data_IF_675491313459
#
_entry.id   IF_675491313459
#
_cell.length_a   1.000
_cell.length_b   1.000
_cell.length_c   1.000
_cell.angle_alpha   90.00
_cell.angle_beta   90.00
_cell.angle_gamma   90.00
#
_symmetry.space_group_name_H-M   'P 1'
#
loop_
_entity.id
_entity.type
_entity.pdbx_description
1 polymer ?
#
# COMPACT_ATOMS: atom_id res chain seq x y z
N UNK A 1 -18.72 16.11 59.51
CA UNK A 1 -17.76 17.35 58.26
C UNK A 1 -16.84 16.19 57.97
N UNK A 2 -16.61 14.95 57.37
CA UNK A 2 -15.90 14.16 56.79
C UNK A 2 -16.09 13.08 55.64
N UNK A 3 -17.25 13.47 55.05
CA UNK A 3 -17.72 13.25 53.53
C UNK A 3 -17.79 13.72 52.63
N UNK A 4 -17.56 14.88 52.99
CA UNK A 4 -17.56 15.67 51.48
C UNK A 4 -16.34 15.93 50.65
N UNK A 5 -14.81 15.21 51.03
CA UNK A 5 -14.17 15.41 50.11
C UNK A 5 -14.30 13.94 49.32
N UNK A 6 -14.33 13.26 48.98
CA UNK A 6 -14.16 11.70 49.03
C UNK A 6 -14.98 12.03 47.49
N UNK A 7 -16.08 12.84 47.07
CA UNK A 7 -16.40 12.77 46.20
C UNK A 7 -15.99 13.74 45.23
N UNK A 8 -15.44 14.82 45.45
CA UNK A 8 -14.52 15.73 44.54
C UNK A 8 -13.34 14.69 43.63
N UNK A 9 -12.83 13.95 44.82
CA UNK A 9 -11.28 13.06 44.12
C UNK A 9 -11.82 12.17 43.28
N UNK A 10 -12.68 11.47 43.74
CA UNK A 10 -13.53 10.13 42.34
C UNK A 10 -14.26 10.79 41.33
N UNK A 11 -14.67 11.97 41.14
CA UNK A 11 -15.11 12.78 39.95
C UNK A 11 -13.78 13.61 38.85
N UNK A 12 -12.91 13.61 40.00
CA UNK A 12 -11.56 14.52 39.30
C UNK A 12 -11.10 12.91 38.19
N UNK A 13 -10.76 11.87 39.25
CA UNK A 13 -10.01 10.69 38.80
C UNK A 13 -11.02 10.04 37.43
N UNK A 14 -12.28 10.14 37.59
CA UNK A 14 -12.94 10.00 36.44
C UNK A 14 -13.02 10.97 35.24
N UNK A 15 -12.81 11.99 35.46
CA UNK A 15 -12.80 13.00 34.33
C UNK A 15 -11.17 12.62 33.70
N UNK A 16 -10.34 12.30 34.39
CA UNK A 16 -8.76 12.05 33.79
C UNK A 16 -8.91 10.69 33.44
N UNK A 17 -9.54 9.68 33.69
CA UNK A 17 -9.25 8.45 33.10
C UNK A 17 -10.31 8.48 31.63
N UNK A 18 -11.50 9.33 31.56
CA UNK A 18 -12.28 9.54 30.67
C UNK A 18 -11.47 10.49 29.55
N UNK A 19 -10.67 11.89 30.43
CA UNK A 19 -9.43 12.08 29.48
C UNK A 19 -8.49 11.50 28.69
N UNK A 20 -7.82 10.51 29.07
CA UNK A 20 -7.15 9.62 29.02
C UNK A 20 -7.42 8.54 27.69
N UNK A 21 -8.90 8.00 27.56
CA UNK A 21 -9.35 7.29 26.99
C UNK A 21 -9.62 7.79 25.68
N UNK A 22 -9.47 9.25 25.84
CA UNK A 22 -9.58 9.75 24.22
C UNK A 22 -8.22 9.69 23.06
N UNK A 23 -7.98 8.69 22.72
CA UNK A 23 -7.23 8.03 22.08
C UNK A 23 -7.70 8.69 20.83
N UNK A 24 -7.06 10.42 20.24
CA UNK A 24 -7.01 10.81 19.37
C UNK A 24 -6.34 9.33 17.92
N UNK A 25 -7.43 8.70 17.73
CA UNK A 25 -7.07 8.10 16.27
C UNK A 25 -6.62 9.01 15.11
N UNK A 26 -5.25 9.23 14.79
CA UNK A 26 -5.20 9.99 13.80
C UNK A 26 -5.26 8.79 12.57
N UNK A 27 -5.93 8.95 11.79
CA UNK A 27 -6.09 8.13 10.57
C UNK A 27 -4.63 8.34 9.59
N UNK A 28 -4.11 7.53 9.40
CA UNK A 28 -3.31 7.27 8.80
C UNK A 28 -3.63 6.54 6.77
N UNK A 29 -3.30 7.16 6.25
CA UNK A 29 -3.34 6.40 4.94
C UNK A 29 -2.27 6.49 4.16
N UNK A 30 -2.40 5.20 2.87
CA UNK A 30 -1.09 5.42 1.77
C UNK A 30 -1.44 4.81 0.48
N UNK A 31 -1.15 4.87 -0.55
CA UNK A 31 -1.40 4.72 -1.85
C UNK A 31 -0.72 3.19 -2.23
N UNK A 32 -0.69 2.17 -2.09
CA UNK A 32 0.38 1.30 -2.51
C UNK A 32 0.60 0.41 -3.85
N UNK A 33 -0.65 0.72 -4.46
CA UNK A 33 -0.63 -0.04 -5.66
C UNK A 33 -1.59 1.16 -6.61
N UNK A 34 -0.96 1.87 -7.37
CA UNK A 34 0.57 1.87 -7.74
C UNK A 34 1.70 2.77 -6.53
N UNK A 35 2.88 2.25 -6.09
CA UNK A 35 2.97 2.86 -4.96
C UNK A 35 3.45 3.91 -5.34
N UNK A 36 2.88 4.75 -4.17
CA UNK A 36 3.20 6.61 -4.11
C UNK A 36 4.73 6.96 -4.22
N UNK A 37 5.02 7.37 -4.26
CA UNK A 37 6.44 8.40 -4.01
C UNK A 37 6.96 7.94 -2.58
N UNK A 38 6.15 8.30 -1.45
CA UNK A 38 6.93 7.93 -0.38
C UNK A 38 7.20 5.95 0.40
N UNK A 39 6.39 5.50 -0.57
CA UNK A 39 5.94 3.97 -0.66
C UNK A 39 6.75 2.78 -1.39
N UNK A 40 7.64 4.11 -2.58
CA UNK A 40 8.30 2.95 -3.11
C UNK A 40 9.36 2.29 -2.56
N UNK A 41 10.03 2.59 -1.65
CA UNK A 41 11.08 1.93 -1.08
C UNK A 41 10.80 0.58 -0.82
N UNK A 42 9.11 0.42 -0.11
CA UNK A 42 8.78 -0.84 0.46
C UNK A 42 9.02 -2.15 -0.87
N UNK A 43 9.19 -1.64 -2.12
CA UNK A 43 8.59 -2.66 -3.24
C UNK A 43 10.25 -2.54 -3.74
N UNK A 44 11.25 -2.39 -3.05
CA UNK A 44 12.67 -2.22 -3.75
C UNK A 44 13.39 -1.30 -4.59
N UNK A 45 12.48 -0.45 -4.89
CA UNK A 45 12.77 0.68 -5.48
C UNK A 45 13.73 1.69 -4.86
N UNK A 46 15.05 2.35 -5.79
CA UNK A 46 16.25 3.10 -5.39
C UNK A 46 16.00 4.12 -4.79
N UNK A 47 15.02 4.30 -4.09
CA UNK A 47 14.60 5.81 -3.19
C UNK A 47 15.04 6.12 -1.58
N UNK A 48 15.07 6.92 -1.35
CA UNK A 48 15.05 7.16 0.16
C UNK A 48 13.83 6.35 1.04
N UNK A 49 14.33 5.70 1.64
CA UNK A 49 13.10 5.57 2.40
C UNK A 49 12.26 6.46 3.61
N UNK A 50 11.01 6.33 3.46
CA UNK A 50 9.90 7.56 3.74
C UNK A 50 9.55 6.45 5.24
N UNK A 51 9.55 6.06 6.26
CA UNK A 51 9.21 5.13 6.77
C UNK A 51 7.85 5.77 8.06
N UNK A 52 7.57 6.96 7.39
CA UNK A 52 6.22 7.86 8.02
C UNK A 52 4.97 8.28 6.43
N UNK A 53 5.55 7.23 5.60
CA UNK A 53 4.54 7.12 3.87
C UNK A 53 3.08 7.57 4.45
N UNK A 54 2.97 6.89 5.36
CA UNK A 54 1.20 7.41 5.86
C UNK A 54 0.87 8.49 6.42
N UNK A 55 1.46 9.75 6.12
CA UNK A 55 1.19 10.79 6.80
C UNK A 55 0.93 12.16 6.15
N UNK A 56 1.03 11.45 4.79
CA UNK A 56 0.70 12.74 3.87
C UNK A 56 -0.59 13.62 3.88
N UNK A 57 -0.80 14.27 5.08
CA UNK A 57 -2.59 14.44 5.62
C UNK A 57 -2.11 15.89 5.70
N UNK A 58 -1.23 16.40 4.90
CA UNK A 58 -1.33 18.05 4.61
C UNK A 58 -0.66 18.80 6.26
N UNK A 59 0.25 18.29 6.97
CA UNK A 59 0.50 18.19 7.79
C UNK A 59 -0.62 18.73 9.08
N UNK A 60 -1.90 18.18 9.24
CA UNK A 60 -2.73 18.00 10.05
C UNK A 60 -4.01 18.63 10.00
N UNK A 61 -5.33 18.28 9.77
CA UNK A 61 -6.47 19.04 9.75
C UNK A 61 -6.37 20.53 10.38
N UNK A 62 -6.09 20.56 11.71
CA UNK A 62 -5.72 21.93 11.98
C UNK A 62 -4.98 23.00 10.99
N UNK A 63 -3.78 22.40 10.78
CA UNK A 63 -3.04 22.97 10.14
C UNK A 63 -3.50 23.28 8.74
N UNK A 64 -3.79 22.22 8.01
CA UNK A 64 -4.50 22.88 6.59
C UNK A 64 -5.97 23.21 7.00
N UNK A 65 -6.50 23.68 7.68
CA UNK A 65 -7.93 24.56 7.83
C UNK A 65 -7.35 25.59 8.29
N UNK A 66 -7.22 25.69 9.37
CA UNK A 66 -6.90 26.59 10.24
C UNK A 66 -6.24 27.52 10.25
N UNK A 67 -4.44 26.90 9.86
CA UNK A 67 -3.09 27.78 10.07
C UNK A 67 -3.27 27.99 8.12
N UNK A 68 -3.36 27.23 7.32
CA UNK A 68 -2.97 27.29 6.25
C UNK A 68 -4.50 27.53 5.02
N UNK A 69 -5.66 28.06 5.65
CA UNK A 69 -6.70 28.54 5.09
C UNK A 69 -7.59 27.16 4.34
N UNK A 70 -7.21 25.73 4.29
CA UNK A 70 -7.23 25.06 3.35
C UNK A 70 -7.17 24.42 2.14
N UNK A 71 -5.35 24.90 2.59
CA UNK A 71 -3.85 24.75 1.50
C UNK A 71 -3.99 23.26 1.75
N UNK A 72 -3.11 22.36 1.01
CA UNK A 72 -1.97 21.47 1.25
C UNK A 72 -0.99 21.43 0.12
N UNK A 73 -0.45 20.32 0.20
CA UNK A 73 0.65 19.86 -1.12
C UNK A 73 -0.19 19.45 -1.77
N UNK A 74 0.48 19.56 -3.44
CA UNK A 74 -0.41 18.74 -4.21
C UNK A 74 -0.12 16.98 -3.96
N UNK A 75 1.06 16.81 -3.37
CA UNK A 75 1.03 15.40 -2.80
C UNK A 75 1.24 14.97 -1.22
N UNK A 76 0.67 15.96 -0.58
CA UNK A 76 0.19 16.02 0.92
C UNK A 76 1.16 16.07 1.98
N UNK A 77 2.22 16.68 1.46
CA UNK A 77 3.14 17.47 1.72
C UNK A 77 2.34 18.88 2.70
N UNK A 78 2.53 19.23 3.92
CA UNK A 78 2.45 20.02 4.49
C UNK A 78 2.50 21.95 3.51
N UNK A 79 1.42 22.84 3.69
CA UNK A 79 1.82 23.72 3.03
C UNK A 79 2.69 24.50 3.07
N UNK A 80 2.94 24.94 4.33
CA UNK A 80 4.44 25.75 4.51
C UNK A 80 5.64 25.17 4.83
N UNK A 81 5.79 23.21 4.28
CA UNK A 81 6.85 22.84 4.52
C UNK A 81 7.65 22.58 3.15
N UNK A 82 8.78 21.94 3.36
CA UNK A 82 9.27 21.40 1.86
C UNK A 82 8.83 20.33 1.58
N UNK A 83 8.40 20.56 0.36
CA UNK A 83 7.32 19.78 -0.65
C UNK A 83 8.26 18.51 -1.27
N UNK A 84 8.62 17.76 -0.42
CA UNK A 84 9.26 16.46 -0.22
C UNK A 84 8.89 15.28 -1.32
N UNK A 85 7.47 15.46 -1.90
CA UNK A 85 6.81 14.71 -2.16
C UNK A 85 6.40 15.50 -3.81
N UNK A 86 6.91 16.38 -4.28
CA UNK A 86 6.35 17.11 -5.29
C UNK A 86 7.85 17.25 -6.14
N UNK A 87 7.82 17.50 -7.24
CA UNK A 87 9.13 18.23 -7.97
C UNK A 87 10.29 18.91 -7.67
N UNK A 88 11.24 18.44 -7.40
CA UNK A 88 12.58 18.62 -6.53
C UNK A 88 12.59 18.16 -5.48
N UNK A 89 11.65 17.61 -4.91
CA UNK A 89 11.47 16.95 -3.56
C UNK A 89 11.70 15.70 -3.54
N UNK A 90 12.76 15.21 -2.16
CA UNK A 90 13.69 13.93 -1.94
C UNK A 90 12.87 12.74 -3.06
N UNK A 91 11.44 12.36 -2.44
CA UNK A 91 10.63 11.37 -2.95
C UNK A 91 10.18 11.21 -4.49
N UNK A 92 10.10 11.70 -5.20
CA UNK A 92 9.92 12.53 -6.46
C UNK A 92 11.04 12.64 -7.55
N UNK A 93 11.61 11.40 -7.42
CA UNK A 93 12.81 10.88 -8.15
C UNK A 93 12.66 11.05 -9.69
N UNK A 94 11.24 10.54 -10.30
CA UNK A 94 11.25 10.20 -11.12
C UNK A 94 11.08 9.14 -11.75
N UNK A 95 11.40 8.19 -11.36
CA UNK A 95 11.00 6.52 -11.33
C UNK A 95 9.66 6.29 -11.56
N UNK A 96 9.47 5.51 -12.92
CA UNK A 96 7.89 5.07 -12.97
C UNK A 96 7.46 3.70 -12.15
N UNK A 97 6.85 4.03 -11.14
CA UNK A 97 6.54 2.66 -10.29
C UNK A 97 5.77 1.85 -11.12
N UNK A 98 4.61 2.04 -12.10
CA UNK A 98 3.96 1.27 -13.04
C UNK A 98 3.52 1.73 -14.19
N UNK A 99 3.28 0.83 -15.27
CA UNK A 99 2.72 1.18 -16.49
C UNK A 99 2.05 -0.18 -16.89
N UNK A 100 1.04 1.18 -17.79
CA UNK A 100 -0.65 0.34 -17.60
C UNK A 100 -1.01 0.75 -19.16
N UNK A 101 -1.99 0.30 -19.77
CA UNK A 101 -2.80 0.31 -21.03
C UNK A 101 -3.82 1.48 -21.25
N UNK A 102 -3.77 2.41 -22.01
CA UNK A 102 -4.64 3.65 -22.25
C UNK A 102 -6.01 2.56 -22.33
N UNK A 103 -6.95 3.76 -21.37
CA UNK A 103 -8.23 3.33 -21.08
C UNK A 103 -8.72 2.08 -20.90
N UNK A 104 -8.07 1.27 -19.72
CA UNK A 104 -8.12 -0.06 -19.24
C UNK A 104 -8.68 0.83 -17.87
N UNK A 105 -8.95 -0.40 -16.97
CA UNK A 105 -9.21 -0.50 -15.19
C UNK A 105 -8.39 -1.13 -14.68
N UNK A 106 -7.43 -0.06 -14.07
CA UNK A 106 -6.57 -0.68 -12.48
C UNK A 106 -6.80 -0.98 -11.50
N UNK A 107 -6.40 -1.30 -10.36
CA UNK A 107 -6.91 -1.77 -9.49
C UNK A 107 -5.75 -1.56 -8.59
N UNK A 108 -6.37 -0.05 -7.71
CA UNK A 108 -5.63 0.59 -6.76
C UNK A 108 -5.56 -0.04 -5.56
N UNK A 109 -4.70 0.33 -4.36
CA UNK A 109 -4.48 -0.72 -3.22
C UNK A 109 -4.63 0.33 -2.19
N UNK A 110 -5.03 1.02 -1.53
CA UNK A 110 -4.64 1.89 -0.66
C UNK A 110 -4.91 0.77 0.73
N UNK A 111 -3.89 1.17 1.44
CA UNK A 111 -3.48 0.96 3.31
C UNK A 111 -4.04 2.20 4.23
N UNK A 112 -4.89 1.93 4.86
CA UNK A 112 -5.61 2.90 5.91
C UNK A 112 -5.50 2.27 7.21
N UNK A 113 -4.81 2.94 8.20
CA UNK A 113 -4.98 2.30 9.51
C UNK A 113 -5.57 2.18 10.28
N UNK A 114 -6.54 3.39 9.83
CA UNK A 114 -8.32 3.92 11.13
C UNK A 114 -8.61 4.59 9.65
N UNK A 115 -9.80 3.63 9.42
CA UNK A 115 -11.07 3.91 8.47
C UNK A 115 -11.87 4.94 9.10
N UNK A 116 -12.02 6.39 8.55
CA UNK A 116 -12.38 7.72 9.28
C UNK A 116 -13.65 7.80 8.85
N UNK A 117 -14.00 6.62 7.71
CA UNK A 117 -15.05 6.86 6.88
C UNK A 117 -14.91 8.15 5.45
N UNK A 118 -16.22 8.44 5.05
CA UNK A 118 -15.64 9.50 3.46
C UNK A 118 -15.26 8.15 2.56
N UNK A 119 -14.78 9.34 2.13
CA UNK A 119 -14.21 8.82 0.36
C UNK A 119 -12.98 8.82 -0.72
N UNK A 120 -12.51 7.99 -1.43
CA UNK A 120 -10.90 8.62 -2.01
C UNK A 120 -11.70 8.87 -3.55
N UNK A 121 -11.17 9.73 -3.71
CA UNK A 121 -11.05 10.38 -5.20
C UNK A 121 -9.50 10.13 -6.27
N UNK A 122 -8.92 9.49 -7.30
CA UNK A 122 -8.22 10.02 -7.99
C UNK A 122 -7.79 10.47 -9.39
N UNK A 123 -6.94 11.43 -9.95
CA UNK A 123 -6.93 12.32 -10.24
C UNK A 123 -5.71 12.23 -11.02
N UNK A 124 -5.73 11.93 -12.37
CA UNK A 124 -4.05 11.81 -13.56
C UNK A 124 -3.78 12.99 -13.84
N UNK A 125 -2.58 13.48 -14.01
CA UNK A 125 -1.61 14.62 -14.76
C UNK A 125 -0.72 13.95 -15.42
N UNK A 126 -0.92 14.13 -17.04
CA UNK A 126 0.05 13.54 -17.69
C UNK A 126 1.56 15.34 -17.86
N UNK A 127 2.65 14.94 -16.76
CA UNK A 127 3.89 15.68 -17.46
C UNK A 127 4.12 15.80 -18.54
N UNK A 128 4.16 14.99 -19.48
CA UNK A 128 4.96 15.00 -21.07
C UNK A 128 4.46 15.84 -21.84
N UNK A 129 2.79 15.91 -21.47
CA UNK A 129 2.70 16.51 -22.77
C UNK A 129 2.22 18.21 -23.02
N UNK A 130 3.43 18.49 -22.20
CA UNK A 130 3.15 20.00 -22.74
C UNK A 130 4.88 20.25 -23.77
N UNK A 131 4.59 21.04 -24.60
CA UNK A 131 5.99 21.25 -25.73
C UNK A 131 6.20 22.75 -25.74
N UNK A 132 6.96 22.56 -24.38
CA UNK A 132 8.02 23.50 -23.94
C UNK A 132 9.02 23.00 -22.66
N UNK A 133 10.46 23.16 -22.96
CA UNK A 133 11.55 22.80 -22.44
C UNK A 133 11.70 23.07 -20.89
N UNK A 134 10.42 23.83 -20.04
CA UNK A 134 10.78 23.72 -18.83
C UNK A 134 9.86 22.33 -17.79
N UNK A 135 10.21 21.91 -17.09
CA UNK A 135 9.77 20.51 -16.36
C UNK A 135 8.94 21.09 -15.80
N UNK A 136 7.64 20.74 -17.04
CA UNK A 136 6.23 20.99 -16.39
C UNK A 136 6.06 20.68 -14.81
N UNK A 137 5.57 21.60 -13.88
CA UNK A 137 5.62 21.25 -12.39
C UNK A 137 4.65 20.87 -12.19
N UNK A 138 4.30 19.80 -11.08
CA UNK A 138 2.94 19.43 -10.85
C UNK A 138 1.99 20.20 -10.61
N UNK A 139 1.35 20.32 -10.86
CA UNK A 139 -0.13 21.30 -10.10
C UNK A 139 -1.49 20.72 -10.03
N UNK A 140 -2.18 21.42 -8.59
CA UNK A 140 -3.86 20.16 -9.03
C UNK A 140 -4.70 20.92 -9.88
N UNK A 141 -4.35 22.13 -10.42
CA UNK A 141 -5.33 22.12 -11.77
C UNK A 141 -5.04 21.45 -13.02
N UNK A 142 -3.32 20.97 -12.89
CA UNK A 142 -3.63 19.89 -14.10
C UNK A 142 -4.19 18.06 -13.78
N UNK A 143 -4.33 17.98 -12.68
CA UNK A 143 -5.21 17.16 -11.98
C UNK A 143 -6.52 17.30 -12.47
N UNK A 144 -6.98 18.39 -11.96
CA UNK A 144 -8.17 18.57 -11.54
C UNK A 144 -8.70 18.36 -13.25
N UNK A 145 -8.22 18.53 -14.34
CA UNK A 145 -8.45 18.32 -15.85
C UNK A 145 -9.00 16.35 -15.94
N UNK A 146 -8.27 15.31 -15.32
CA UNK A 146 -8.63 14.30 -15.25
C UNK A 146 -9.08 14.02 -14.21
N UNK A 147 -10.39 14.29 -13.27
CA UNK A 147 -10.84 13.13 -12.57
C UNK A 147 -11.14 11.75 -12.80
N UNK A 148 -10.44 10.91 -12.00
CA UNK A 148 -10.94 9.57 -12.59
C UNK A 148 -11.86 9.16 -12.46
N UNK A 149 -12.58 8.03 -12.98
CA UNK A 149 -14.06 7.24 -12.27
C UNK A 149 -13.72 5.90 -11.54
N UNK A 150 -14.31 5.76 -10.87
CA UNK A 150 -13.97 4.10 -10.09
C UNK A 150 -14.52 3.37 -11.16
N UNK A 151 -14.32 2.26 -10.97
CA UNK A 151 -14.88 1.12 -12.18
C UNK A 151 -15.66 0.43 -11.16
N UNK A 152 -16.35 -0.76 -11.98
CA UNK A 152 -17.51 -1.78 -11.04
C UNK A 152 -17.06 -2.12 -9.75
N UNK A 153 -17.66 -1.40 -8.19
CA UNK A 153 -17.67 -1.30 -6.95
C UNK A 153 -19.40 -1.52 -6.49
N UNK A 154 -19.46 -2.22 -5.55
CA UNK A 154 -20.76 -2.54 -4.40
C UNK A 154 -20.30 -0.64 -3.74
N UNK A 155 -19.49 -0.27 -3.60
CA UNK A 155 -18.87 1.14 -2.83
C UNK A 155 -19.10 2.17 -3.73
N UNK A 156 -19.65 2.41 -4.77
CA UNK A 156 -19.88 3.45 -5.31
C UNK A 156 -21.43 3.76 -4.87
N UNK A 157 -21.51 5.21 -4.61
CA UNK A 157 -22.95 6.03 -4.30
C UNK A 157 -23.50 5.84 -5.61
N UNK A 158 -25.29 6.17 -5.32
CA UNK A 158 -26.05 6.61 -6.56
C UNK A 158 -25.83 7.74 -7.20
N UNK A 159 -25.09 7.54 -8.31
CA UNK A 159 -24.70 8.37 -9.44
C UNK A 159 -23.76 9.10 -9.24
N UNK A 160 -22.50 9.15 -8.05
CA UNK A 160 -21.59 9.65 -8.29
C UNK A 160 -20.27 8.22 -8.63
N UNK A 161 -19.97 8.35 -10.07
CA UNK A 161 -18.91 7.78 -10.69
C UNK A 161 -17.77 8.01 -10.45
N UNK A 162 -17.00 8.81 -9.83
CA UNK A 162 -16.13 9.33 -8.99
C UNK A 162 -14.96 9.38 -7.96
N UNK A 163 -15.73 8.97 -7.06
CA UNK A 163 -15.72 8.46 -5.65
C UNK A 163 -16.40 6.97 -4.79
N UNK A 164 -15.24 6.76 -4.42
CA UNK A 164 -15.15 5.20 -4.23
C UNK A 164 -15.24 5.59 -2.19
N UNK A 165 -16.78 5.16 -1.79
CA UNK A 165 -16.71 5.34 -0.23
C UNK A 165 -16.53 4.33 0.38
N UNK A 166 -16.18 4.77 1.73
CA UNK A 166 -15.60 3.81 2.31
C UNK A 166 -16.45 2.85 3.33
N UNK A 167 -16.90 1.86 3.45
CA UNK A 167 -17.69 0.63 3.98
C UNK A 167 -17.31 1.10 5.81
N UNK A 168 -18.86 1.24 6.21
CA UNK A 168 -18.57 0.65 7.54
C UNK A 168 -18.25 -0.36 7.72
N UNK A 169 -17.20 -0.81 8.49
CA UNK A 169 -16.36 -2.06 8.94
C UNK A 169 -14.76 -1.76 9.54
N UNK A 170 -13.81 -2.89 9.59
CA UNK A 170 -12.76 -2.61 9.98
C UNK A 170 -12.05 -3.09 9.09
N UNK A 171 -11.51 -2.71 8.01
CA UNK A 171 -11.20 -2.94 6.75
C UNK A 171 -9.86 -2.20 6.98
N UNK A 172 -8.78 -2.30 6.81
CA UNK A 172 -7.25 -1.80 6.56
C UNK A 172 -6.96 -1.49 5.10
N UNK A 173 -7.78 -2.17 4.45
CA UNK A 173 -6.94 -2.72 2.25
C UNK A 173 -8.53 -2.01 1.65
N UNK A 174 -8.06 -1.72 0.96
CA UNK A 174 -9.06 -1.32 0.02
C UNK A 174 -8.61 -1.12 -1.21
N UNK A 175 -9.38 -2.24 -1.99
CA UNK A 175 -8.68 -2.44 -3.93
C UNK A 175 -10.16 -1.57 -4.47
N UNK A 176 -9.81 -0.43 -5.28
CA UNK A 176 -9.83 0.52 -5.75
C UNK A 176 -10.21 0.98 -6.78
N UNK A 177 -10.88 0.00 -8.12
CA UNK A 177 -11.00 -0.37 -9.13
C UNK A 177 -11.14 0.99 -9.71
N UNK A 178 -9.73 1.58 -10.55
CA UNK A 178 -9.91 3.37 -11.40
C UNK A 178 -10.06 3.16 -12.82
N UNK A 179 -11.13 3.56 -13.79
CA UNK A 179 -10.75 3.57 -14.90
C UNK A 179 -9.50 4.89 -14.87
N UNK A 180 -8.68 4.38 -16.25
CA UNK A 180 -7.89 5.36 -16.77
C UNK A 180 -8.33 6.41 -17.95
N UNK A 181 -8.10 7.23 -18.11
CA UNK A 181 -8.93 7.96 -19.09
C UNK A 181 -8.24 7.65 -20.87
N UNK A 182 -9.44 7.13 -21.65
CA UNK A 182 -9.01 6.43 -23.14
C UNK A 182 -8.77 7.59 -23.87
N UNK A 183 -8.79 9.28 -23.69
CA UNK A 183 -8.19 9.95 -24.17
C UNK A 183 -6.70 10.34 -24.31
N UNK A 184 -5.90 9.61 -23.05
CA UNK A 184 -4.99 9.63 -22.56
C UNK A 184 -3.79 8.53 -23.56
N UNK A 185 -3.77 8.44 -24.75
CA UNK A 185 -3.25 7.24 -25.08
C UNK A 185 -1.92 6.41 -25.01
N UNK A 186 -1.51 7.80 -24.50
CA UNK A 186 0.28 7.64 -24.09
C UNK A 186 0.92 8.39 -23.28
N UNK A 187 1.13 8.02 -22.26
CA UNK A 187 2.23 9.04 -21.27
C UNK A 187 3.24 8.86 -20.41
N UNK A 188 4.49 8.88 -20.96
CA UNK A 188 6.43 8.62 -20.58
C UNK A 188 6.27 8.36 -18.81
N UNK A 189 5.61 10.02 -18.41
CA UNK A 189 5.84 10.28 -17.02
C UNK A 189 4.42 11.21 -16.45
N UNK A 190 3.32 10.35 -16.03
CA UNK A 190 2.33 10.74 -15.33
C UNK A 190 2.42 10.83 -14.33
N UNK A 191 1.25 11.39 -13.49
CA UNK A 191 1.46 11.09 -11.57
C UNK A 191 -0.46 10.81 -11.87
N UNK A 192 -0.55 10.03 -10.39
CA UNK A 192 -1.31 9.22 -10.61
C UNK A 192 -1.82 9.72 -9.17
N UNK A 193 -2.32 11.07 -8.55
CA UNK A 193 -3.10 11.35 -7.37
C UNK A 193 -3.99 11.09 -6.40
N UNK A 194 -3.61 9.93 -5.36
CA UNK A 194 -5.13 9.33 -4.72
C UNK A 194 -5.00 10.45 -3.57
N UNK A 195 -6.40 10.80 -3.67
CA UNK A 195 -7.13 11.39 -2.28
C UNK A 195 -8.21 10.75 -1.50
N UNK A 196 -7.63 11.25 -0.19
CA UNK A 196 -8.80 10.41 0.89
C UNK A 196 -9.30 12.22 1.62
N UNK A 197 -10.57 11.90 1.53
CA UNK A 197 -11.29 12.98 2.34
C UNK A 197 -12.10 12.08 3.24
N UNK A 198 -11.73 12.20 4.62
CA UNK A 198 -12.28 11.37 5.81
C UNK A 198 -13.43 12.02 6.08
N UNK A 199 -14.22 11.49 6.94
CA UNK A 199 -15.43 11.74 7.23
C UNK A 199 -16.24 11.50 8.41
N UNK A 200 -15.05 11.69 9.84
CA UNK A 200 -15.10 11.43 11.05
C UNK A 200 -15.36 12.91 11.71
N UNK A 201 -15.29 14.26 11.12
CA UNK A 201 -15.52 15.10 11.59
C UNK A 201 -17.12 15.78 11.98
N UNK A 202 -17.55 16.21 13.09
CA UNK A 202 -18.91 16.44 13.06
C UNK A 202 -19.35 17.78 12.76
N UNK A 203 -20.58 18.04 11.70
CA UNK A 203 -21.30 19.25 11.02
C UNK A 203 -21.91 19.24 10.55
N UNK A 204 -22.20 20.22 9.77
CA UNK A 204 -24.03 20.64 9.95
C UNK A 204 -24.79 20.18 8.03
N UNK A 205 -25.25 19.29 7.64
CA UNK A 205 -25.55 19.21 6.21
C UNK A 205 -26.47 20.26 5.79
N UNK A 206 -26.47 20.19 4.61
CA UNK A 206 -26.94 21.74 3.40
C UNK A 206 -29.00 22.24 4.19
N UNK A 207 -29.01 21.00 5.42
CA UNK A 207 -30.08 21.55 6.20
C UNK A 207 -30.34 22.12 7.50
N UNK A 208 -28.91 22.20 7.40
CA UNK A 208 -28.65 22.68 9.02
C UNK A 208 -28.67 21.24 10.27
N UNK A 209 -28.82 20.56 9.71
CA UNK A 209 -28.90 19.25 10.60
C UNK A 209 -27.39 18.50 10.89
N UNK A 210 -27.22 17.98 12.18
CA UNK A 210 -26.09 17.95 12.41
C UNK A 210 -25.60 16.50 11.98
N UNK A 211 -24.64 16.07 11.36
CA UNK A 211 -24.29 14.84 10.94
C UNK A 211 -22.78 14.71 10.95
N UNK A 212 -22.49 13.06 11.35
CA UNK A 212 -21.28 12.73 10.96
C UNK A 212 -20.05 12.95 9.41
N UNK A 213 -19.14 13.31 9.60
CA UNK A 213 -18.68 13.76 8.03
C UNK A 213 -19.38 14.83 7.27
N UNK A 214 -20.33 15.62 8.01
CA UNK A 214 -20.60 16.93 7.38
C UNK A 214 -20.25 18.25 7.84
N UNK A 215 -19.15 17.71 8.39
CA UNK A 215 -18.26 19.63 8.30
C UNK A 215 -17.27 19.91 6.99
N UNK A 216 -17.13 20.85 7.07
CA UNK A 216 -16.62 21.34 5.62
C UNK A 216 -15.61 21.51 5.82
N UNK A 217 -14.91 21.10 7.28
CA UNK A 217 -13.01 20.91 7.25
C UNK A 217 -13.84 19.43 7.79
N UNK A 218 -12.60 18.74 6.65
CA UNK A 218 -12.28 17.20 7.65
C UNK A 218 -10.85 16.92 7.05
N UNK A 219 -10.54 16.03 8.15
CA UNK A 219 -8.52 15.32 7.46
C UNK A 219 -8.88 15.14 6.26
N UNK A 220 -7.77 15.81 5.58
CA UNK A 220 -7.52 15.09 3.72
C UNK A 220 -6.31 14.53 3.77
N UNK A 221 -5.81 13.34 2.99
CA UNK A 221 -4.62 12.66 2.57
C UNK A 221 -4.66 12.65 1.10
N UNK A 222 -3.44 12.81 0.61
CA UNK A 222 -2.65 12.83 -0.80
C UNK A 222 -1.79 12.18 -0.69
N UNK A 223 -1.76 11.36 -1.81
CA UNK A 223 -0.71 10.70 -2.50
C UNK A 223 -0.56 10.94 -4.05
N UNK A 224 0.91 10.49 -4.21
CA UNK A 224 1.16 10.90 -5.91
C UNK A 224 2.47 9.53 -6.23
N UNK A 225 1.74 8.79 -6.74
CA UNK A 225 2.41 8.03 -7.85
C UNK A 225 3.04 8.18 -9.16
N UNK A 226 4.40 7.90 -9.89
CA UNK A 226 4.75 7.90 -10.47
C UNK A 226 4.23 6.89 -12.02
N UNK A 227 3.67 7.08 -12.85
CA UNK A 227 3.01 6.09 -13.88
C UNK A 227 3.34 6.37 -15.37
N UNK A 228 3.25 5.19 -16.27
CA UNK A 228 3.60 5.42 -17.25
C UNK A 228 2.37 5.24 -18.10
N UNK A 229 1.97 5.29 -19.43
CA UNK A 229 0.63 4.97 -20.20
C UNK A 229 0.92 4.56 -21.31
N UNK A 230 0.57 3.42 -21.86
CA UNK A 230 1.13 3.14 -23.10
C UNK A 230 -0.32 3.08 -23.80
N UNK A 231 -0.12 2.93 -25.04
CA UNK A 231 -1.22 2.56 -26.08
C UNK A 231 -1.67 1.23 -26.27
N UNK A 232 -2.70 1.42 -26.33
CA UNK A 232 -3.42 -0.34 -26.15
C UNK A 232 -3.01 -0.66 -27.67
N UNK A 233 -2.00 -1.52 -27.65
CA UNK A 233 -1.79 -2.37 -29.25
C UNK A 233 -3.03 -3.18 -29.75
N UNK A 234 -3.40 -2.93 -31.04
CA UNK A 234 -4.29 -3.51 -31.42
C UNK A 234 -4.43 -4.85 -32.07
N UNK A 235 -3.14 -5.39 -31.80
CA UNK A 235 -2.95 -6.85 -32.37
C UNK A 235 -4.30 -8.01 -31.62
N UNK A 236 -4.51 -8.06 -33.08
CA UNK A 236 -5.69 -9.36 -32.43
C UNK A 236 -4.95 -10.12 -31.60
N UNK A 237 -6.26 -10.92 -31.45
CA UNK A 237 -5.88 -12.17 -30.31
C UNK A 237 -5.10 -13.38 -31.32
N UNK A 238 -3.69 -13.30 -30.50
CA UNK A 238 -3.22 -14.69 -31.12
C UNK A 238 -3.99 -15.90 -30.40
N UNK A 239 -4.87 -16.40 -31.63
CA UNK A 239 -4.92 -17.93 -31.32
C UNK A 239 -3.74 -18.27 -30.94
N UNK A 240 -3.37 -18.93 -29.52
CA UNK A 240 -2.19 -19.88 -29.60
C UNK A 240 -3.07 -21.10 -30.01
N UNK A 241 -2.28 -22.10 -31.42
CA UNK A 241 -2.64 -22.57 -31.57
C UNK A 241 -1.95 -23.91 -30.29
N UNK A 242 -2.89 -23.73 -29.54
CA UNK A 242 -2.83 -25.46 -28.65
C UNK A 242 -3.24 -26.28 -29.17
N UNK A 243 -1.69 -27.31 -29.79
CA UNK A 243 -1.86 -28.59 -30.24
C UNK A 243 -2.47 -29.25 -29.39
N UNK A 244 -3.59 -29.76 -30.09
CA UNK A 244 -4.57 -30.81 -29.01
C UNK A 244 -3.48 -32.11 -28.17
N UNK A 245 -3.37 -32.20 -27.18
CA UNK A 245 -3.38 -33.16 -26.41
C UNK A 245 -4.72 -33.85 -25.64
N UNK A 246 -4.97 -34.53 -25.93
CA UNK A 246 -6.43 -35.54 -25.77
C UNK A 246 -6.29 -36.13 -24.23
N UNK A 247 -6.72 -35.71 -23.10
CA UNK A 247 -7.32 -36.51 -21.71
C UNK A 247 -8.66 -36.05 -21.21
N UNK A 248 -9.51 -36.29 -21.79
CA UNK A 248 -11.19 -36.86 -20.92
C UNK A 248 -10.81 -36.76 -19.80
N UNK A 249 -11.20 -35.76 -18.46
CA UNK A 249 -11.51 -36.45 -17.28
C UNK A 249 -12.86 -35.52 -16.79
N UNK A 250 -13.88 -35.73 -17.27
CA UNK A 250 -15.14 -34.65 -16.50
C UNK A 250 -15.21 -34.87 -15.00
N UNK A 251 -15.29 -33.67 -14.88
CA UNK A 251 -15.47 -33.02 -13.16
C UNK A 251 -17.16 -33.44 -13.29
N UNK A 252 -17.42 -34.09 -12.20
CA UNK A 252 -18.84 -34.04 -11.79
C UNK A 252 -18.46 -33.27 -10.35
N UNK A 253 -19.99 -32.29 -11.01
CA UNK A 253 -20.10 -31.34 -9.80
C UNK A 253 -20.99 -31.91 -8.77
N UNK A 254 -20.88 -32.75 -7.82
CA UNK A 254 -22.04 -32.80 -6.87
C UNK A 254 -22.23 -31.32 -5.92
N UNK A 255 -23.82 -31.37 -6.22
CA UNK A 255 -24.28 -29.96 -5.11
C UNK A 255 -25.11 -31.10 -4.13
N UNK A 256 -24.23 -30.13 -2.97
CA UNK A 256 -24.48 -30.40 -1.57
C UNK A 256 -25.67 -29.51 -1.11
N UNK A 257 -27.33 -30.22 -1.14
CA UNK A 257 -28.12 -29.23 -0.68
C UNK A 257 -28.08 -29.70 0.81
N UNK A 258 -27.53 -28.79 2.08
CA UNK A 258 -28.44 -28.61 3.07
C UNK A 258 -29.72 -28.04 4.03
N UNK A 259 -30.69 -29.29 4.08
CA UNK A 259 -31.73 -28.89 4.73
C UNK A 259 -31.48 -28.99 6.20
N UNK A 260 -31.94 -27.72 6.88
CA UNK A 260 -31.96 -27.54 8.24
C UNK A 260 -33.17 -27.41 8.54
N UNK A 261 -33.71 -28.54 9.54
CA UNK A 261 -35.13 -28.23 9.62
C UNK A 261 -35.10 -27.40 11.36
N UNK A 262 -36.19 -26.65 11.49
CA UNK A 262 -36.06 -26.30 12.72
C UNK A 262 -37.02 -26.42 13.83
N UNK A 263 -37.31 -27.30 14.71
CA UNK A 263 -38.37 -27.65 15.68
C UNK A 263 -38.29 -26.60 16.33
N UNK A 264 -39.62 -26.08 16.83
CA UNK A 264 -40.78 -24.97 17.35
C UNK A 264 -40.45 -25.52 18.93
N UNK A 265 -40.60 -25.32 19.66
CA UNK A 265 -40.80 -25.59 21.30
C UNK A 265 -41.31 -23.99 21.97
N UNK A 266 -42.27 -23.87 22.44
CA UNK A 266 -42.92 -22.81 23.15
C UNK A 266 -42.25 -22.72 24.58
N UNK A 267 -42.13 -21.11 25.31
CA UNK A 267 -42.83 -21.27 26.58
C UNK A 267 -41.00 -21.37 27.25
N UNK A 268 -40.38 -20.17 28.17
CA UNK A 268 -40.77 -20.04 29.57
C UNK A 268 -39.98 -18.79 29.92
N UNK A 269 -41.01 -17.62 30.60
CA UNK A 269 -40.30 -16.50 31.07
C UNK A 269 -39.85 -16.81 32.27
N UNK A 270 -38.71 -15.99 32.58
CA UNK A 270 -38.23 -15.82 34.18
C UNK A 270 -37.05 -14.98 33.77
N UNK A 271 -36.78 -14.09 34.56
CA UNK A 271 -35.72 -13.04 35.16
C UNK A 271 -34.52 -13.71 35.92
N UNK A 272 -33.68 -13.99 35.56
CA UNK A 272 -32.26 -12.40 36.06
C UNK A 272 -30.65 -12.37 35.32
N UNK A 273 -30.32 -11.12 35.66
CA UNK A 273 -29.00 -11.16 34.85
C UNK A 273 -27.78 -11.57 35.25
N UNK A 274 -26.83 -11.82 34.82
CA UNK A 274 -25.25 -12.82 34.97
C UNK A 274 -24.15 -12.51 34.03
N UNK A 275 -22.88 -12.90 33.91
CA UNK A 275 -22.82 -11.25 33.24
C UNK A 275 -22.04 -11.52 32.09
N UNK A 276 -21.36 -10.78 31.59
CA UNK A 276 -20.35 -10.48 30.38
C UNK A 276 -19.22 -11.23 30.37
N UNK A 277 -19.20 -12.70 29.78
CA UNK A 277 -18.25 -13.70 29.17
C UNK A 277 -17.10 -12.67 28.57
N UNK A 278 -16.00 -12.73 29.77
CA UNK A 278 -14.63 -12.09 28.92
C UNK A 278 -14.27 -13.04 27.84
N UNK A 279 -14.61 -12.46 26.45
CA UNK A 279 -13.62 -13.21 25.31
C UNK A 279 -11.94 -12.81 25.47
N UNK A 280 -11.05 -13.73 25.62
CA UNK A 280 -10.09 -13.40 25.92
C UNK A 280 -9.20 -12.67 24.57
N UNK A 281 -8.45 -11.90 25.02
CA UNK A 281 -7.69 -11.08 23.97
C UNK A 281 -7.05 -11.51 23.08
N UNK A 282 -6.73 -13.27 23.11
CA UNK A 282 -5.79 -13.80 22.36
C UNK A 282 -6.49 -14.00 20.86
N UNK A 283 -8.05 -14.32 20.62
CA UNK A 283 -8.95 -14.92 20.04
C UNK A 283 -9.09 -13.51 18.77
N UNK A 284 -9.37 -12.24 19.44
CA UNK A 284 -9.71 -11.23 18.70
C UNK A 284 -8.38 -10.67 17.71
N UNK A 285 -7.30 -11.44 18.13
CA UNK A 285 -5.86 -10.87 17.62
C UNK A 285 -5.92 -11.41 16.23
N UNK A 286 -5.91 -12.53 16.47
CA UNK A 286 -6.24 -13.46 15.07
C UNK A 286 -6.62 -13.39 13.83
N UNK A 287 -7.94 -12.63 14.21
CA UNK A 287 -8.97 -11.91 12.94
C UNK A 287 -8.46 -10.77 12.18
N UNK A 288 -8.03 -9.85 13.04
CA UNK A 288 -7.24 -8.77 13.07
C UNK A 288 -5.83 -8.86 11.72
N UNK A 289 -5.12 -10.08 11.76
CA UNK A 289 -4.16 -10.24 10.92
C UNK A 289 -4.45 -10.51 9.92
N UNK A 290 -5.60 -11.50 9.48
CA UNK A 290 -5.91 -12.28 8.48
C UNK A 290 -6.51 -11.01 7.26
N UNK A 291 -6.68 -9.62 7.74
CA UNK A 291 -6.90 -8.89 6.45
C UNK A 291 -6.14 -7.95 5.56
N UNK A 292 -4.70 -8.07 6.36
CA UNK A 292 -3.55 -8.09 5.69
C UNK A 292 -2.31 -9.14 4.85
N UNK A 293 -3.51 -10.04 4.12
CA UNK A 293 -2.94 -11.19 3.83
C UNK A 293 -3.36 -11.16 2.36
N UNK A 294 -2.41 -11.14 1.73
CA UNK A 294 -3.10 -11.44 0.00
C UNK A 294 -2.75 -12.92 -0.04
N UNK A 295 -3.86 -13.84 -0.54
CA UNK A 295 -3.60 -15.19 -1.24
C UNK A 295 -3.19 -15.15 -2.15
N UNK A 296 -3.03 -14.38 -3.15
CA UNK A 296 -2.01 -14.09 -4.50
C UNK A 296 -0.37 -14.63 -4.32
N UNK A 297 -0.06 -13.60 -3.26
CA UNK A 297 1.00 -13.54 -3.21
C UNK A 297 1.50 -14.51 -2.34
N UNK A 298 0.62 -15.47 -1.63
CA UNK A 298 0.76 -16.32 -0.83
C UNK A 298 1.08 -17.80 -1.89
N UNK A 299 0.35 -17.60 -2.70
CA UNK A 299 0.49 -18.83 -3.83
C UNK A 299 1.24 -18.64 -4.37
N UNK A 300 1.93 -17.47 -4.98
CA UNK A 300 3.12 -16.70 -5.46
C UNK A 300 4.43 -17.13 -4.94
N UNK A 301 4.29 -17.00 -3.28
CA UNK A 301 5.61 -17.46 -2.57
C UNK A 301 5.51 -19.35 -2.82
N UNK A 302 4.78 -19.64 -2.30
CA UNK A 302 4.53 -21.11 -2.49
C UNK A 302 5.39 -21.37 -3.70
N UNK A 303 4.52 -21.42 -4.80
CA UNK A 303 4.79 -21.99 -5.87
C UNK A 303 6.19 -22.05 -6.25
N UNK A 304 6.96 -20.70 -6.13
CA UNK A 304 8.34 -20.43 -5.84
C UNK A 304 8.83 -21.44 -5.15
N UNK A 305 8.71 -21.30 -3.88
CA UNK A 305 9.40 -22.01 -3.02
C UNK A 305 9.47 -24.02 -3.49
N UNK A 306 8.19 -24.40 -3.98
CA UNK A 306 7.98 -25.69 -4.32
C UNK A 306 8.82 -25.43 -5.80
N UNK A 307 8.86 -24.78 -6.58
CA UNK A 307 9.82 -25.10 -7.75
C UNK A 307 11.29 -25.32 -7.08
N UNK A 308 11.85 -24.44 -6.24
CA UNK A 308 13.25 -24.23 -5.57
C UNK A 308 13.56 -25.50 -4.94
N UNK A 309 12.82 -26.25 -3.85
CA UNK A 309 12.57 -27.57 -3.73
C UNK A 309 12.47 -28.86 -4.47
N UNK A 310 11.81 -28.42 -5.15
CA UNK A 310 11.24 -29.49 -6.15
C UNK A 310 10.53 -30.76 -5.19
N UNK A 311 9.64 -30.18 -4.80
CA UNK A 311 8.57 -30.94 -3.39
C UNK A 311 7.46 -29.94 -3.24
N UNK A 312 6.24 -30.35 -3.84
CA UNK A 312 4.95 -29.76 -3.33
C UNK A 312 4.72 -30.02 -1.96
N UNK A 313 3.87 -28.47 -1.45
CA UNK A 313 3.63 -28.47 -0.43
C UNK A 313 2.51 -29.20 0.20
N UNK A 314 2.50 -29.58 1.34
CA UNK A 314 1.27 -30.75 1.78
C UNK A 314 -0.07 -29.67 1.92
N UNK A 315 -1.28 -31.05 1.65
CA UNK A 315 -2.33 -30.01 1.36
C UNK A 315 -3.37 -30.02 2.99
N UNK A 316 -1.88 -28.76 2.91
CA UNK A 316 -2.77 -27.62 4.20
C UNK A 316 -2.98 -26.28 3.96
N UNK A 317 -3.49 -25.82 4.95
CA UNK A 317 -3.02 -24.12 4.51
C UNK A 317 -1.61 -23.76 4.70
N UNK A 318 -1.10 -22.90 3.64
CA UNK A 318 -0.07 -22.22 3.81
C UNK A 318 0.40 -21.99 4.84
N UNK A 319 0.21 -21.42 5.80
CA UNK A 319 0.81 -20.59 7.14
C UNK A 319 0.86 -21.98 7.88
N UNK A 320 0.72 -23.47 7.85
CA UNK A 320 0.40 -24.39 8.54
C UNK A 320 1.27 -25.30 7.77
N UNK A 321 1.93 -25.10 6.44
CA UNK A 321 2.75 -26.14 5.88
C UNK A 321 4.21 -25.80 5.84
N UNK A 322 4.41 -23.91 6.10
CA UNK A 322 5.53 -23.50 6.83
C UNK A 322 5.90 -23.67 8.48
N UNK A 323 4.78 -23.95 8.91
CA UNK A 323 4.74 -23.44 10.67
C UNK A 323 6.02 -24.29 11.44
N UNK A 324 6.64 -25.60 10.87
CA UNK A 324 7.33 -25.82 11.59
C UNK A 324 8.99 -25.47 10.90
N UNK A 325 9.12 -24.64 10.26
CA UNK A 325 10.54 -24.21 10.15
C UNK A 325 11.08 -25.01 8.90
N UNK A 326 10.79 -26.32 8.69
CA UNK A 326 11.20 -27.56 8.02
C UNK A 326 11.51 -27.11 6.51
N UNK A 327 10.16 -26.67 5.77
CA UNK A 327 10.33 -26.25 4.41
C UNK A 327 11.34 -24.90 4.39
N UNK A 328 11.30 -24.18 5.40
CA UNK A 328 12.00 -22.85 5.28
C UNK A 328 13.68 -23.58 5.43
N UNK A 329 14.08 -24.40 6.27
CA UNK A 329 15.26 -24.83 6.65
C UNK A 329 16.20 -25.72 4.85
N UNK A 330 14.59 -26.37 4.17
CA UNK A 330 15.02 -27.16 3.40
C UNK A 330 15.82 -26.26 1.76
N UNK A 331 14.54 -25.03 2.22
CA UNK A 331 15.10 -24.22 0.55
C UNK A 331 16.11 -23.41 1.39
N UNK A 332 16.58 -23.06 2.42
CA UNK A 332 17.66 -22.38 2.76
C UNK A 332 18.64 -23.09 1.77
N UNK A 333 19.21 -24.43 2.37
CA UNK A 333 19.96 -25.73 1.91
C UNK A 333 20.25 -25.40 0.40
N UNK A 334 18.46 -25.14 -0.50
CA UNK A 334 18.59 -25.48 -1.61
C UNK A 334 19.29 -24.35 -2.27
N UNK A 335 19.19 -23.21 -1.73
CA UNK A 335 19.54 -21.77 -1.85
C UNK A 335 21.25 -21.36 -1.69
N UNK A 336 21.65 -21.96 -1.00
CA UNK A 336 22.67 -22.21 0.03
C UNK A 336 23.55 -23.27 0.35
N UNK A 337 24.28 -24.41 0.03
CA UNK A 337 24.17 -26.15 0.43
C UNK A 337 25.02 -25.51 1.72
N UNK A 338 24.70 -26.11 2.55
CA UNK A 338 24.92 -26.13 3.91
C UNK A 338 24.98 -25.27 4.69
N UNK A 339 23.96 -24.30 4.48
CA UNK A 339 23.61 -23.09 5.10
C UNK A 339 23.49 -23.59 6.88
N UNK A 340 22.17 -24.50 6.21
CA UNK A 340 21.39 -25.47 7.90
C UNK A 340 22.00 -26.62 8.00
N UNK A 341 23.04 -27.23 8.24
CA UNK A 341 23.64 -28.68 8.22
C UNK A 341 22.62 -29.26 8.90
N UNK A 342 21.80 -28.95 10.23
CA UNK A 342 21.42 -29.66 11.53
C UNK A 342 19.81 -28.66 11.55
N UNK A 343 18.60 -29.38 11.03
CA UNK A 343 17.28 -29.48 11.44
C UNK A 343 16.35 -29.96 12.05
N UNK A 344 15.75 -30.05 12.78
CA UNK A 344 14.32 -30.82 13.57
C UNK A 344 13.83 -31.06 12.27
N UNK A 345 13.24 -32.58 11.45
CA UNK A 345 12.07 -33.19 11.06
C UNK A 345 10.56 -33.07 11.42
N UNK A 346 10.94 -33.27 13.01
CA UNK A 346 9.58 -33.87 13.50
C UNK A 346 10.13 -33.38 15.22
N UNK A 347 9.23 -32.70 15.89
CA UNK A 347 9.40 -32.76 17.07
C UNK A 347 8.03 -31.72 17.91
N UNK A 348 8.41 -30.58 19.10
CA UNK A 348 7.22 -30.16 19.31
C UNK A 348 7.40 -28.78 19.27
N UNK A 349 6.86 -27.86 19.79
CA UNK A 349 7.00 -26.20 20.00
C UNK A 349 8.33 -25.61 20.35
N UNK A 350 9.04 -26.64 21.35
CA UNK A 350 10.58 -25.80 20.81
C UNK A 350 11.17 -25.96 19.95
N UNK A 351 11.45 -27.18 18.99
CA UNK A 351 12.10 -27.72 17.70
C UNK A 351 11.64 -26.70 16.49
N UNK A 352 10.42 -26.45 16.43
CA UNK A 352 10.02 -25.38 15.30
C UNK A 352 9.98 -24.19 15.31
N UNK A 353 10.27 -23.62 16.94
CA UNK A 353 11.01 -22.25 16.79
C UNK A 353 12.41 -22.06 16.72
N UNK A 354 12.97 -23.25 17.42
CA UNK A 354 14.28 -23.31 16.94
C UNK A 354 14.46 -23.44 15.33
N UNK A 355 13.76 -24.20 14.75
CA UNK A 355 13.94 -24.06 12.94
C UNK A 355 13.76 -23.12 11.92
N UNK A 356 12.98 -22.06 12.93
CA UNK A 356 12.51 -20.73 12.37
C UNK A 356 13.90 -20.01 12.53
N UNK A 357 14.20 -20.35 13.78
CA UNK A 357 15.77 -19.04 13.94
C UNK A 357 16.88 -19.32 13.15
N UNK A 358 16.89 -20.81 12.97
CA UNK A 358 17.98 -21.24 12.07
C UNK A 358 17.74 -20.57 10.47
N UNK A 359 16.48 -20.28 9.67
CA UNK A 359 16.26 -20.02 8.66
C UNK A 359 16.37 -18.75 8.75
N UNK A 360 16.06 -17.74 9.48
CA UNK A 360 16.17 -16.39 9.95
C UNK A 360 17.80 -16.03 9.85
N UNK A 361 18.51 -16.91 10.59
CA UNK A 361 20.14 -16.46 10.55
C UNK A 361 21.05 -16.98 9.59
N UNK A 362 20.19 -18.23 8.48
CA UNK A 362 20.54 -18.37 7.09
C UNK A 362 20.37 -17.26 6.16
N UNK A 363 19.08 -16.90 6.29
CA UNK A 363 18.91 -15.63 5.39
C UNK A 363 19.63 -14.42 5.84
N UNK A 364 19.83 -13.97 6.87
CA UNK A 364 20.29 -12.77 7.49
C UNK A 364 22.25 -13.25 6.74
N UNK A 365 22.54 -14.25 6.52
CA UNK A 365 23.70 -14.91 5.92
C UNK A 365 23.13 -14.45 4.37
N UNK A 366 22.53 -14.65 4.24
CA UNK A 366 22.21 -14.64 2.13
C UNK A 366 22.10 -13.40 2.08
N UNK A 367 22.09 -12.49 2.83
CA UNK A 367 22.10 -10.62 2.73
C UNK A 367 20.66 -10.28 3.10
N UNK A 368 19.92 -10.48 3.52
CA UNK A 368 18.22 -10.13 3.88
C UNK A 368 18.48 -9.41 4.84
N UNK A 369 18.31 -8.16 4.55
CA UNK A 369 18.48 -7.02 5.80
C UNK A 369 17.53 -7.29 6.82
N UNK A 370 17.88 -7.35 7.91
CA UNK A 370 17.17 -7.17 9.77
C UNK A 370 15.15 -6.72 9.32
N UNK A 371 15.16 -5.67 8.58
CA UNK A 371 13.66 -5.23 8.80
C UNK A 371 13.17 -5.77 7.83
N UNK A 372 13.57 -6.76 7.15
CA UNK A 372 12.74 -7.87 6.00
C UNK A 372 12.75 -9.23 6.60
N UNK A 373 13.50 -9.11 7.94
CA UNK A 373 13.17 -10.60 8.47
C UNK A 373 11.88 -10.27 9.35
N UNK A 374 11.36 -11.54 9.42
CA UNK A 374 10.15 -11.69 9.91
C UNK A 374 10.44 -12.36 11.83
N UNK A 375 9.38 -11.92 12.83
CA UNK A 375 10.18 -12.88 13.82
C UNK A 375 9.32 -14.47 14.32
N UNK A 376 9.83 -14.97 15.38
CA UNK A 376 9.48 -16.31 15.36
C UNK A 376 8.26 -16.29 15.85
N UNK A 377 7.82 -15.58 16.38
CA UNK A 377 6.02 -15.46 16.73
C UNK A 377 5.39 -15.06 15.57
N UNK A 378 5.74 -14.27 14.13
CA UNK A 378 5.00 -13.87 13.18
C UNK A 378 4.47 -15.74 12.59
N UNK A 379 5.28 -16.00 12.81
CA UNK A 379 5.25 -17.49 11.91
C UNK A 379 4.36 -18.71 12.82
N UNK A 380 4.97 -18.75 14.28
CA UNK A 380 4.69 -19.71 15.00
C UNK A 380 4.10 -19.82 15.40
N UNK A 381 3.08 -18.64 16.09
CA UNK A 381 2.00 -18.43 16.38
C UNK A 381 1.07 -17.75 15.40
N UNK A 382 1.21 -17.72 14.37
CA UNK A 382 0.59 -17.27 13.13
C UNK A 382 0.26 -15.47 13.79
N UNK A 383 1.01 -14.99 14.21
CA UNK A 383 1.14 -13.03 14.72
C UNK A 383 0.80 -12.32 13.31
N UNK A 384 1.65 -12.57 12.48
CA UNK A 384 2.26 -11.66 11.25
C UNK A 384 2.08 -12.63 9.99
N UNK A 385 1.64 -13.62 8.94
CA UNK A 385 1.59 -14.36 8.17
C UNK A 385 2.17 -13.26 6.88
N UNK A 386 1.98 -12.32 6.92
CA UNK A 386 2.16 -11.32 5.99
C UNK A 386 3.54 -10.93 5.59
N UNK A 387 4.20 -10.81 7.03
CA UNK A 387 5.28 -10.72 7.23
C UNK A 387 6.42 -11.42 6.83
N UNK A 388 5.74 -12.46 7.15
CA UNK A 388 6.52 -14.05 6.30
C UNK A 388 6.28 -13.90 5.37
N UNK A 389 5.41 -14.07 4.68
CA UNK A 389 5.45 -14.01 3.03
C UNK A 389 6.22 -12.90 2.42
N UNK A 390 6.14 -11.71 2.92
CA UNK A 390 6.76 -11.04 2.16
C UNK A 390 8.19 -10.77 2.29
N UNK A 391 8.97 -11.57 3.90
CA UNK A 391 10.19 -12.08 3.66
C UNK A 391 10.67 -12.85 2.62
N UNK A 392 9.65 -14.00 2.34
CA UNK A 392 9.93 -15.01 1.73
C UNK A 392 9.94 -14.43 0.16
N UNK A 393 9.33 -13.52 0.02
CA UNK A 393 9.21 -12.74 -1.38
C UNK A 393 10.28 -11.56 -1.69
N UNK A 394 10.73 -11.09 -0.66
CA UNK A 394 12.03 -10.41 -0.95
C UNK A 394 13.12 -11.63 -0.93
N UNK A 395 13.21 -12.76 -0.46
CA UNK A 395 14.44 -13.23 -0.79
C UNK A 395 14.24 -14.09 -1.90
N UNK A 396 13.15 -14.32 -2.59
CA UNK A 396 12.95 -15.17 -3.80
C UNK A 396 13.73 -13.50 -5.29
N UNK A 397 13.70 -12.67 -4.81
CA UNK A 397 14.24 -11.49 -5.59
C UNK A 397 15.64 -11.16 -5.25
N UNK A 398 16.10 -11.61 -4.26
CA UNK A 398 17.75 -11.45 -3.81
C UNK A 398 18.19 -13.00 -4.68
N UNK A 399 17.74 -13.71 -4.70
CA UNK A 399 18.48 -14.43 -5.19
C UNK A 399 18.23 -14.76 -6.83
N UNK A 400 17.26 -14.04 -7.34
CA UNK A 400 17.14 -13.67 -9.00
C UNK A 400 18.11 -12.53 -8.98
N UNK A 401 18.31 -11.93 -8.36
CA UNK A 401 19.48 -10.67 -8.47
C UNK A 401 20.93 -11.42 -8.25
N UNK A 402 21.38 -12.36 -7.25
CA UNK A 402 22.33 -13.36 -7.54
C UNK A 402 22.77 -14.01 -8.53
N UNK A 403 21.31 -14.47 -9.44
CA UNK A 403 21.40 -15.50 -10.30
C UNK A 403 21.96 -14.75 -11.90
N UNK A 404 21.50 -13.79 -11.80
CA UNK A 404 21.43 -13.00 -13.13
C UNK A 404 22.63 -12.18 -13.04
N UNK A 405 23.85 -12.45 -11.70
CA UNK A 405 24.85 -11.39 -12.05
C UNK A 405 26.05 -13.30 -11.82
N UNK A 406 25.45 -14.01 -12.20
CA UNK A 406 26.22 -15.11 -12.07
C UNK A 406 25.69 -16.41 -13.45
N UNK A 407 24.72 -16.52 -14.38
CA UNK A 407 25.19 -16.47 -16.13
C UNK A 407 23.62 -16.50 -16.28
N UNK A 408 23.70 -16.12 -18.01
CA UNK A 408 23.12 -15.60 -19.05
C UNK A 408 21.20 -16.27 -19.42
N UNK A 409 20.23 -16.12 -19.01
CA UNK A 409 19.59 -15.80 -20.27
C UNK A 409 17.54 -14.84 -19.25
N UNK A 410 17.88 -14.09 -20.28
CA UNK A 410 16.11 -13.37 -20.19
C UNK A 410 15.62 -12.60 -18.92
N UNK A 411 14.77 -11.52 -19.66
CA UNK A 411 15.17 -10.37 -20.65
C UNK A 411 15.53 -9.79 -19.31
N UNK A 412 16.51 -8.86 -20.11
CA UNK A 412 16.97 -7.55 -19.23
C UNK A 412 16.25 -6.13 -19.01
N UNK A 413 16.00 -6.19 -17.59
CA UNK A 413 15.68 -4.66 -17.58
C UNK A 413 16.60 -3.89 -17.46
N UNK A 414 16.37 -2.63 -18.15
CA UNK A 414 17.16 -1.94 -18.50
C UNK A 414 18.71 -1.19 -17.48
N UNK A 415 19.99 -1.80 -17.57
CA UNK A 415 20.88 -1.02 -16.55
C UNK A 415 20.69 0.61 -16.89
N UNK A 416 21.31 1.32 -15.75
CA UNK A 416 21.39 2.78 -15.98
C UNK A 416 22.66 3.21 -16.46
N UNK A 417 22.88 3.26 -17.53
CA UNK A 417 23.82 4.00 -18.46
C UNK A 417 24.36 5.04 -17.96
N UNK A 418 25.51 4.69 -17.41
CA UNK A 418 25.76 6.08 -16.25
C UNK A 418 27.29 6.59 -17.78
N UNK A 419 26.31 7.45 -17.98
CA UNK A 419 27.14 8.59 -18.54
C UNK A 419 28.28 9.29 -18.43
N UNK A 420 29.82 8.62 -18.84
CA UNK A 420 31.27 9.37 -18.72
C UNK A 420 30.89 10.62 -19.02
N UNK A 421 31.56 11.63 -19.04
CA UNK A 421 31.61 13.06 -19.42
C UNK A 421 33.02 12.94 -19.36
N UNK A 422 33.68 13.67 -20.80
CA UNK A 422 34.69 13.93 -20.67
C UNK A 422 35.52 15.02 -19.46
N UNK A 423 36.79 15.21 -19.53
CA UNK A 423 37.49 16.82 -18.79
C UNK A 423 37.06 17.72 -19.21
N UNK A 424 37.08 17.84 -20.76
CA UNK A 424 36.57 19.04 -21.15
C UNK A 424 35.24 18.87 -21.16
N UNK A 425 34.15 18.28 -21.18
CA UNK A 425 32.85 18.89 -20.93
C UNK A 425 32.51 19.49 -19.46
N UNK A 426 33.46 18.82 -18.92
CA UNK A 426 33.28 19.31 -16.92
C UNK A 426 34.08 20.57 -17.31
N UNK A 427 35.17 20.70 -17.67
CA UNK A 427 35.86 21.90 -17.58
C UNK A 427 34.65 23.27 -18.36
N UNK A 428 34.55 22.83 -19.30
CA UNK A 428 32.98 23.59 -20.03
C UNK A 428 32.10 24.35 -19.35
N UNK A 429 31.39 23.39 -18.25
CA UNK A 429 30.82 23.68 -17.32
C UNK A 429 31.21 24.48 -16.48
N UNK A 430 32.21 24.04 -15.79
CA UNK A 430 32.43 25.21 -15.02
C UNK A 430 33.01 26.52 -15.27
N UNK A 431 33.41 26.48 -16.28
CA UNK A 431 33.97 27.75 -16.78
C UNK A 431 32.34 28.70 -17.68
N UNK A 432 31.25 28.13 -18.16
CA UNK A 432 30.17 28.50 -18.78
C UNK A 432 29.46 29.62 -17.47
N UNK A 433 29.44 30.92 -18.30
CA UNK A 433 28.86 31.92 -17.20
C UNK A 433 27.30 31.76 -16.70
N UNK A 434 27.24 31.87 -15.46
CA UNK A 434 25.85 31.64 -15.05
C UNK A 434 25.32 33.01 -15.52
N UNK A 435 24.10 32.39 -16.73
CA UNK A 435 23.17 33.64 -17.12
C UNK A 435 22.16 33.81 -16.01
N UNK A 436 22.57 35.02 -15.24
CA UNK A 436 21.24 35.50 -14.33
C UNK A 436 21.84 36.79 -14.50
N UNK A 437 20.69 37.97 -14.79
CA UNK A 437 20.64 38.89 -14.83
C UNK A 437 21.49 39.73 -16.09
N UNK A 438 20.54 39.64 -17.22
CA UNK A 438 20.74 41.12 -18.30
C UNK A 438 19.90 41.23 -18.93
N UNK A 439 18.34 42.09 -18.01
CA UNK A 439 17.41 42.64 -18.41
C UNK A 439 17.55 44.07 -18.64
N UNK A 440 17.60 44.13 -20.20
CA UNK A 440 18.12 45.29 -21.02
C UNK A 440 17.04 46.04 -21.23
N UNK A 441 16.75 46.82 -20.41
CA UNK A 441 15.63 48.20 -21.13
C UNK A 441 16.69 49.53 -21.85
N UNK A 442 15.60 49.55 -22.88
CA UNK A 442 15.83 50.42 -23.77
C UNK A 442 15.01 50.09 -25.13
N UNK A 443 13.36 50.96 -25.16
CA UNK A 443 13.60 52.12 -25.72
C UNK A 443 12.53 53.54 -25.11
N UNK A 444 13.22 54.32 -23.93
CA UNK A 444 12.26 55.81 -24.09
C UNK A 444 13.23 56.34 -24.93
N UNK A 445 11.78 56.69 -25.79
CA UNK A 445 12.59 58.11 -27.05
C UNK A 445 11.12 59.45 -26.15
N UNK A 446 12.61 60.17 -26.62
CA UNK A 446 11.61 61.78 -26.07
C UNK A 446 11.21 62.37 -27.37
N UNK A 447 9.96 63.13 -27.25
CA UNK A 447 9.90 64.44 -28.38
C UNK A 447 8.34 64.69 -27.92
N UNK A 448 8.53 65.86 -27.48
CA UNK A 448 6.81 66.77 -27.03
C UNK A 448 6.56 66.84 -26.42
#
# INVERSE_FOLDING_TARGET
>A
MKYSLAWNQLFIIDCFIFFSLIQFCNSHGRMLEPPQRGSMWRFGFDVPPNYNDMSNYCGGKDNQWTVQHGRCGVCGDPFQGPREHENGGIYATGIIGRTYEAGTTINTTIDITANHFGYFEFRLCPLDMGYSRRTRRLTQQCLDQHLLKIGPSDSKSNGDDTRYYLPHGNKSYFYVPVELPSEILSCQHCVLQWKYHAGNTWGKDQQGRKCLGCADQQEEFYNCADIAIVERSSSEPVTQVYSKSKNNQKLNIRTYRTSLSIPFVSTVRFLVPFPCAVLTFRDTLCLLISDKRDPALDLQVQQWIETVIEEKFPDVPYEDAIKDGVILCKLMNKLQPNSIPKYATSGGSFQYRENIALFQNAARAYGLGEAQLFQTIDLFEKRNIPQVTLCLFVLSRLVQKQKSNGSTLSPRVSEADAREFSDEQLNTAKNGLPLLHEGTHKDVNQSG
#
